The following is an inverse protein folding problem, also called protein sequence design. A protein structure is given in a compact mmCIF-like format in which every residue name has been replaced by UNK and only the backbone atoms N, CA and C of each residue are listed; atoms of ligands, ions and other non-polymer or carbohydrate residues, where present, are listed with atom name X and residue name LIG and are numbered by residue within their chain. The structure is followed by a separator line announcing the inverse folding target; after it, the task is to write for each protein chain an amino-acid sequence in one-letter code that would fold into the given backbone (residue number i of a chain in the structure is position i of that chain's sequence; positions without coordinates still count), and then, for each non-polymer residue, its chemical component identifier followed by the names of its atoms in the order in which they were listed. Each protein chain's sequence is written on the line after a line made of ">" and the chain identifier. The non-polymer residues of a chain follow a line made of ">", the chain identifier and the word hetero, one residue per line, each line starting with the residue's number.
data_IF_206424045563
#
_entry.id   IF_206424045563
#
_cell.length_a   1.000
_cell.length_b   1.000
_cell.length_c   1.000
_cell.angle_alpha   90.00
_cell.angle_beta   90.00
_cell.angle_gamma   90.00
#
_symmetry.space_group_name_H-M   'P 1'
#
loop_
_entity.id
_entity.type
_entity.pdbx_description
1 polymer ?
#
# COMPACT_ATOMS: atom_id res chain seq x y z
N UNK A 1 -32.92 4.61 -21.20
CA UNK A 1 -31.84 5.05 -20.18
C UNK A 1 -31.50 6.84 -20.21
N UNK A 2 -32.12 7.79 -19.18
CA UNK A 2 -31.77 8.96 -19.37
C UNK A 2 -30.51 9.66 -18.61
N UNK A 3 -29.71 11.02 -18.77
CA UNK A 3 -28.38 10.89 -18.51
C UNK A 3 -28.87 10.87 -17.28
N UNK A 4 -29.86 11.10 -16.05
CA UNK A 4 -29.72 10.89 -14.60
C UNK A 4 -29.62 9.39 -13.99
N UNK A 5 -29.79 8.52 -14.97
CA UNK A 5 -29.03 7.11 -14.64
C UNK A 5 -27.66 6.80 -14.62
N UNK A 6 -26.83 8.16 -15.13
CA UNK A 6 -25.37 7.98 -15.02
C UNK A 6 -25.02 8.92 -14.26
N UNK A 7 -25.54 9.58 -13.01
CA UNK A 7 -24.95 10.37 -11.96
C UNK A 7 -24.68 10.01 -10.94
N UNK A 8 -25.21 8.35 -10.56
CA UNK A 8 -24.75 8.12 -9.34
C UNK A 8 -23.46 7.34 -9.73
N UNK A 9 -22.77 7.36 -8.96
CA UNK A 9 -21.08 6.99 -8.60
C UNK A 9 -21.78 5.80 -7.73
N UNK A 10 -21.85 4.63 -8.02
CA UNK A 10 -21.96 3.22 -6.64
C UNK A 10 -20.91 3.36 -6.20
N UNK A 11 -20.73 3.92 -4.65
CA UNK A 11 -20.19 4.22 -3.55
C UNK A 11 -19.29 3.21 -3.03
N UNK A 12 -19.62 1.71 -3.74
CA UNK A 12 -19.68 0.67 -3.10
C UNK A 12 -18.46 -0.47 -4.79
N UNK A 13 -17.64 -1.18 -3.94
CA UNK A 13 -17.45 -2.60 -4.92
C UNK A 13 -18.17 -3.22 -5.85
N UNK A 14 -18.28 -3.69 -6.73
CA UNK A 14 -19.33 -4.95 -7.05
C UNK A 14 -18.48 -5.24 -8.25
N UNK A 15 -18.28 -6.42 -7.30
CA UNK A 15 -17.09 -7.79 -7.99
C UNK A 15 -17.92 -8.31 -9.44
N UNK A 16 -18.76 -8.52 -9.55
CA UNK A 16 -19.40 -9.09 -10.96
C UNK A 16 -19.07 -7.85 -11.97
N UNK A 17 -18.82 -6.52 -11.87
CA UNK A 17 -18.89 -5.75 -12.93
C UNK A 17 -17.20 -4.90 -12.39
N UNK A 18 -16.46 -5.67 -11.85
CA UNK A 18 -14.82 -5.61 -11.82
C UNK A 18 -14.07 -6.24 -13.15
N UNK A 19 -13.64 -5.35 -13.58
CA UNK A 19 -12.18 -5.63 -14.45
C UNK A 19 -11.16 -5.14 -13.45
N UNK A 20 -10.20 -6.35 -13.23
CA UNK A 20 -8.55 -6.47 -12.97
C UNK A 20 -7.94 -6.76 -13.71
N UNK A 21 -7.15 -5.76 -14.27
CA UNK A 21 -5.76 -5.68 -14.70
C UNK A 21 -4.09 -5.74 -13.48
N UNK A 22 -4.04 -6.56 -13.23
CA UNK A 22 -2.60 -7.18 -12.26
C UNK A 22 -1.48 -7.20 -12.91
N UNK A 23 -0.21 -6.86 -12.66
CA UNK A 23 1.20 -7.26 -12.90
C UNK A 23 1.85 -7.37 -12.09
N UNK A 24 2.53 -8.32 -11.94
CA UNK A 24 3.77 -9.02 -10.88
C UNK A 24 5.11 -9.49 -11.27
N UNK A 25 5.91 -8.65 -11.37
CA UNK A 25 7.30 -8.77 -11.74
C UNK A 25 8.46 -9.15 -10.27
N UNK A 26 8.84 -10.13 -10.05
CA UNK A 26 9.34 -10.77 -8.78
C UNK A 26 10.77 -11.12 -9.48
N UNK A 27 11.10 -11.84 -10.83
CA UNK A 27 12.54 -11.92 -11.35
C UNK A 27 12.41 -10.90 -12.72
N UNK A 28 13.63 -10.06 -12.12
CA UNK A 28 14.25 -9.39 -13.10
C UNK A 28 15.66 -10.06 -13.95
N UNK A 29 16.23 -9.94 -14.86
CA UNK A 29 17.17 -10.08 -15.72
C UNK A 29 18.27 -10.57 -15.03
N UNK A 30 18.71 -9.72 -14.14
CA UNK A 30 19.97 -9.24 -13.28
C UNK A 30 19.44 -10.02 -11.85
N UNK A 31 18.02 -10.27 -11.21
CA UNK A 31 17.98 -11.00 -9.94
C UNK A 31 16.75 -11.08 -9.50
N UNK A 32 16.23 -11.94 -8.87
CA UNK A 32 15.12 -11.95 -7.90
C UNK A 32 15.32 -10.93 -7.17
N UNK A 33 13.96 -10.21 -6.45
CA UNK A 33 14.44 -9.45 -5.40
C UNK A 33 13.22 -9.23 -4.76
N UNK A 34 12.02 -10.25 -4.27
CA UNK A 34 10.86 -10.10 -4.07
C UNK A 34 10.94 -11.97 -3.53
N UNK A 35 10.51 -12.24 -2.39
CA UNK A 35 10.21 -13.85 -1.78
C UNK A 35 9.04 -14.59 -3.39
N UNK A 36 9.80 -15.86 -3.69
CA UNK A 36 8.81 -16.31 -4.41
C UNK A 36 8.10 -17.37 -3.95
N UNK A 37 8.50 -17.67 -2.83
CA UNK A 37 7.51 -18.29 -1.91
C UNK A 37 6.64 -17.86 -1.46
N UNK A 38 5.04 -18.41 -2.00
CA UNK A 38 3.79 -17.60 -1.33
C UNK A 38 3.39 -16.20 -1.70
N UNK A 39 3.81 -16.32 -3.00
CA UNK A 39 3.51 -14.54 -3.86
C UNK A 39 2.15 -14.21 -3.45
N UNK A 40 1.98 -12.82 -2.59
CA UNK A 40 1.09 -12.11 -2.64
C UNK A 40 0.41 -11.74 -3.43
N UNK A 41 1.03 -11.00 -4.36
CA UNK A 41 0.23 -10.57 -5.94
C UNK A 41 -0.86 -12.01 -6.14
N UNK A 42 -0.26 -13.12 -6.69
CA UNK A 42 -1.16 -14.02 -6.71
C UNK A 42 -2.65 -14.44 -5.87
N UNK A 43 -2.21 -14.09 -4.54
CA UNK A 43 -2.86 -14.47 -2.90
C UNK A 43 -3.91 -13.52 -3.21
N UNK A 44 -3.66 -11.94 -3.37
CA UNK A 44 -4.23 -11.09 -3.82
C UNK A 44 -5.34 -11.30 -5.13
N UNK A 45 -4.67 -11.94 -6.03
CA UNK A 45 -5.92 -11.93 -7.55
C UNK A 45 -6.80 -13.03 -7.09
N UNK A 46 -6.74 -14.54 -6.46
CA UNK A 46 -7.60 -15.30 -5.59
C UNK A 46 -8.57 -14.82 -4.55
N UNK A 47 -7.95 -13.90 -3.89
CA UNK A 47 -8.90 -13.25 -3.08
C UNK A 47 -10.00 -12.19 -3.59
N UNK A 48 -9.41 -11.78 -4.46
CA UNK A 48 -10.79 -10.84 -5.68
C UNK A 48 -11.56 -11.83 -5.99
N UNK A 49 -10.93 -13.21 -6.94
CA UNK A 49 -12.07 -13.97 -7.20
C UNK A 49 -13.23 -14.74 -6.78
N UNK A 50 -12.09 -15.21 -5.24
CA UNK A 50 -12.87 -15.83 -4.16
C UNK A 50 -13.80 -14.94 -3.60
N UNK A 51 -14.10 -13.69 -3.58
CA UNK A 51 -15.30 -12.30 -3.76
C UNK A 51 -16.31 -12.30 -4.86
N UNK A 52 -15.88 -12.77 -5.75
CA UNK A 52 -17.11 -12.33 -6.57
C UNK A 52 -16.26 -11.84 -8.25
N UNK A 53 -15.24 -12.01 -8.04
CA UNK A 53 -14.73 -11.33 -9.69
C UNK A 53 -14.76 -12.20 -10.67
N UNK A 54 -15.19 -12.11 -11.68
CA UNK A 54 -15.47 -13.15 -12.94
C UNK A 54 -14.33 -13.68 -12.96
N UNK A 55 -13.77 -14.58 -13.13
CA UNK A 55 -12.16 -15.25 -13.66
C UNK A 55 -11.81 -14.75 -15.24
N UNK A 56 -12.77 -14.44 -15.77
CA UNK A 56 -12.55 -14.25 -17.43
C UNK A 56 -12.51 -12.30 -17.22
N UNK A 57 -12.88 -12.16 -16.22
CA UNK A 57 -12.58 -10.00 -15.76
C UNK A 57 -11.35 -10.07 -15.03
N UNK A 58 -10.58 -10.85 -14.53
CA UNK A 58 -9.34 -10.77 -14.18
C UNK A 58 -7.53 -11.41 -15.21
N UNK A 59 -7.51 -10.63 -15.78
CA UNK A 59 -5.95 -10.71 -16.28
C UNK A 59 -4.84 -10.16 -15.60
N UNK A 60 -3.85 -11.25 -15.42
CA UNK A 60 -2.98 -11.19 -14.61
C UNK A 60 -1.35 -11.66 -15.23
N UNK A 61 -0.58 -10.41 -15.57
CA UNK A 61 0.67 -10.61 -15.78
C UNK A 61 2.19 -10.83 -14.95
N UNK A 62 2.83 -12.12 -15.09
CA UNK A 62 3.97 -12.70 -14.35
C UNK A 62 4.85 -12.68 -14.90
N UNK A 63 5.79 -12.15 -14.32
CA UNK A 63 7.16 -12.41 -14.57
C UNK A 63 8.08 -11.89 -16.01
N UNK A 64 8.29 -13.32 -16.79
CA UNK A 64 8.29 -13.11 -17.76
C UNK A 64 7.15 -12.00 -18.94
N UNK A 65 6.13 -12.12 -18.54
CA UNK A 65 5.00 -11.71 -19.33
C UNK A 65 4.56 -9.49 -18.91
N UNK A 66 5.42 -9.63 -17.71
CA UNK A 66 6.00 -8.25 -17.82
C UNK A 66 6.57 -7.11 -18.68
N UNK A 67 6.32 -7.55 -19.90
CA UNK A 67 6.75 -6.61 -20.57
C UNK A 67 6.51 -5.50 -21.00
N UNK A 68 6.59 -4.63 -21.84
CA UNK A 68 5.81 -3.10 -22.23
C UNK A 68 4.80 -3.57 -23.34
N UNK A 69 5.22 -4.61 -24.07
CA UNK A 69 4.14 -5.12 -24.87
C UNK A 69 2.84 -5.80 -24.09
N UNK A 70 3.44 -6.72 -23.60
CA UNK A 70 2.82 -7.74 -22.21
C UNK A 70 1.33 -6.58 -22.04
N UNK A 71 1.93 -5.39 -21.31
CA UNK A 71 1.49 -4.49 -20.64
C UNK A 71 0.43 -3.65 -21.34
N UNK A 72 1.23 -3.28 -22.22
CA UNK A 72 0.19 -2.54 -23.08
C UNK A 72 -0.96 -2.89 -24.29
N UNK A 73 -0.94 -4.59 -24.27
CA UNK A 73 -1.94 -5.48 -25.17
C UNK A 73 -2.63 -5.84 -23.90
N UNK A 74 -2.39 -6.22 -23.04
CA UNK A 74 -3.17 -6.84 -21.63
C UNK A 74 -4.05 -5.88 -21.39
N UNK A 75 -3.37 -4.91 -20.75
CA UNK A 75 -4.73 -3.92 -20.49
C UNK A 75 -5.55 -3.10 -21.96
N UNK A 76 -5.04 -3.26 -22.32
CA UNK A 76 -5.99 -2.99 -23.73
C UNK A 76 -6.86 -3.79 -24.04
N UNK A 77 -7.04 -5.43 -24.07
CA UNK A 77 -7.49 -6.01 -24.02
C UNK A 77 -8.95 -6.67 -22.83
N UNK A 78 -7.73 -5.97 -21.81
CA UNK A 78 -8.75 -5.71 -20.66
C UNK A 78 -10.02 -4.67 -20.70
N UNK A 79 -9.38 -3.66 -21.08
CA UNK A 79 -10.20 -2.23 -21.33
C UNK A 79 -11.52 -2.59 -22.57
N UNK A 80 -11.16 -2.76 -23.20
CA UNK A 80 -11.52 -3.31 -24.40
C UNK A 80 -13.46 -3.88 -24.11
N UNK A 81 -12.93 -4.70 -22.73
CA UNK A 81 -13.89 -5.78 -22.86
C UNK A 81 -14.83 -5.43 -21.45
N UNK A 82 -14.72 -3.54 -21.00
CA UNK A 82 -15.31 -2.85 -20.09
C UNK A 82 -16.17 -2.62 -21.22
N UNK A 83 -17.93 -1.95 -19.98
CA UNK A 83 -18.95 -1.64 -20.42
C UNK A 83 -19.32 -0.45 -19.44
N UNK A 84 -20.29 0.53 -20.10
CA UNK A 84 -20.75 1.46 -19.09
C UNK A 84 -21.12 1.06 -17.55
N UNK A 85 -20.53 1.82 -16.52
CA UNK A 85 -21.10 1.29 -14.83
C UNK A 85 -19.98 0.32 -14.34
N UNK A 86 -18.99 -0.40 -15.63
CA UNK A 86 -17.79 -1.46 -15.21
C UNK A 86 -17.02 -0.57 -14.21
N UNK A 87 -16.21 -1.34 -13.32
CA UNK A 87 -15.38 -0.78 -12.16
C UNK A 87 -14.07 -1.23 -12.78
N UNK A 88 -12.58 -0.72 -12.83
CA UNK A 88 -11.07 -1.12 -13.15
C UNK A 88 -10.56 -1.41 -11.75
N UNK A 89 -9.65 -2.33 -11.58
CA UNK A 89 -9.13 -2.03 -10.50
C UNK A 89 -7.37 -2.81 -11.37
N UNK A 90 -6.52 -1.87 -10.80
CA UNK A 90 -5.71 -2.02 -11.50
C UNK A 90 -4.40 -1.94 -10.35
N UNK A 91 -3.65 -3.13 -10.84
CA UNK A 91 -2.53 -3.66 -9.13
C UNK A 91 -0.87 -3.75 -10.50
N UNK A 92 0.07 -3.20 -9.71
CA UNK A 92 1.43 -3.42 -9.71
C UNK A 92 2.14 -3.95 -8.69
N UNK A 93 2.66 -4.94 -8.96
CA UNK A 93 4.11 -5.50 -8.37
C UNK A 93 5.07 -5.27 -8.63
N UNK A 94 6.10 -5.08 -8.11
CA UNK A 94 7.91 -5.62 -8.51
C UNK A 94 8.94 -4.04 -8.36
N UNK A 95 9.47 -3.47 -9.30
CA UNK A 95 10.34 -2.49 -9.25
C UNK A 95 9.57 -1.41 -10.00
N UNK A 96 10.29 0.15 -9.16
CA UNK A 96 9.56 0.91 -9.45
C UNK A 96 10.89 2.22 -9.65
N UNK A 97 10.92 3.35 -10.35
CA UNK A 97 11.79 4.23 -10.95
C UNK A 97 11.02 5.42 -10.66
N UNK A 98 11.73 6.75 -10.42
CA UNK A 98 11.79 8.23 -10.64
C UNK A 98 12.01 8.22 -11.99
N UNK A 99 11.15 9.83 -12.92
CA UNK A 99 10.93 9.89 -14.12
C UNK A 99 10.94 11.25 -14.11
N UNK A 100 11.75 11.68 -14.06
CA UNK A 100 11.56 13.39 -14.01
C UNK A 100 11.44 13.77 -15.45
N UNK A 101 11.79 12.79 -16.49
CA UNK A 101 11.12 13.47 -17.88
C UNK A 101 9.63 13.30 -18.17
N UNK A 102 8.85 13.46 -17.41
CA UNK A 102 7.71 13.14 -17.47
C UNK A 102 6.65 13.61 -16.22
N UNK A 103 7.65 14.03 -15.06
CA UNK A 103 7.14 14.28 -14.16
C UNK A 103 6.32 13.68 -12.86
N UNK A 104 6.82 12.30 -13.00
CA UNK A 104 6.39 11.55 -11.80
C UNK A 104 7.32 9.99 -12.24
N UNK A 105 6.69 8.98 -11.54
CA UNK A 105 7.38 7.79 -11.23
C UNK A 105 7.40 7.12 -12.59
N UNK A 106 8.20 5.73 -12.54
CA UNK A 106 7.49 4.67 -14.05
C UNK A 106 8.05 3.37 -13.27
N UNK A 107 6.78 2.79 -13.54
CA UNK A 107 7.22 0.52 -13.21
C UNK A 107 8.13 0.79 -13.73
N UNK A 108 9.27 0.06 -13.40
CA UNK A 108 10.05 -0.81 -14.34
C UNK A 108 9.64 -2.65 -14.90
N UNK A 109 9.36 -2.30 -15.86
CA UNK A 109 8.93 -3.81 -16.77
C UNK A 109 10.52 -4.64 -17.05
N UNK A 110 10.42 -6.05 -17.56
CA UNK A 110 10.98 -6.77 -18.07
C UNK A 110 12.13 -6.39 -19.18
N UNK A 111 11.52 -5.38 -20.03
CA UNK A 111 12.35 -4.94 -21.17
C UNK A 111 12.35 -3.42 -21.07
N UNK A 112 11.85 -2.70 -20.11
CA UNK A 112 12.12 -1.34 -20.48
C UNK A 112 11.38 -0.41 -18.93
N UNK A 113 10.78 0.50 -19.06
CA UNK A 113 10.14 1.46 -18.10
C UNK A 113 9.16 2.11 -18.98
N UNK A 114 7.77 1.85 -17.70
CA UNK A 114 6.31 2.38 -18.22
C UNK A 114 6.54 3.47 -17.70
N UNK A 115 6.02 5.16 -17.87
CA UNK A 115 5.68 6.35 -17.27
C UNK A 115 4.37 5.82 -16.56
N UNK A 116 4.59 6.43 -15.85
CA UNK A 116 3.25 6.72 -14.85
C UNK A 116 1.58 6.96 -15.67
N UNK A 117 2.39 8.39 -15.79
CA UNK A 117 1.23 8.93 -16.66
C UNK A 117 0.51 8.16 -17.92
N UNK A 118 1.46 7.20 -18.62
CA UNK A 118 0.88 6.36 -20.11
C UNK A 118 -0.16 5.06 -19.36
N UNK A 119 -0.37 5.07 -18.32
CA UNK A 119 -0.97 4.05 -17.72
C UNK A 119 -2.88 4.96 -17.73
N UNK A 120 -2.51 6.10 -17.06
CA UNK A 120 -3.79 7.06 -17.27
C UNK A 120 -4.25 7.46 -18.28
N UNK A 121 -3.09 7.47 -19.08
CA UNK A 121 -3.45 8.25 -21.06
C UNK A 121 -4.24 6.84 -21.80
N UNK A 122 -3.79 5.64 -21.07
CA UNK A 122 -4.11 4.24 -21.98
C UNK A 122 -5.48 3.94 -21.54
N UNK A 123 -6.16 4.47 -19.97
CA UNK A 123 -7.34 3.98 -19.25
C UNK A 123 -8.27 4.81 -19.93
N UNK A 124 -7.71 6.35 -19.83
CA UNK A 124 -8.71 7.77 -20.34
C UNK A 124 -8.90 7.46 -21.61
N UNK A 125 -8.14 6.89 -22.49
CA UNK A 125 -8.62 6.20 -24.21
C UNK A 125 -9.79 5.56 -24.59
N UNK A 126 -9.52 4.19 -23.16
CA UNK A 126 -9.93 3.32 -23.64
C UNK A 126 -11.08 2.47 -22.67
N UNK A 127 -10.73 2.95 -21.62
CA UNK A 127 -11.80 2.42 -20.17
C UNK A 127 -13.11 2.89 -20.38
N UNK A 128 -14.14 1.76 -20.83
CA UNK A 128 -15.97 2.33 -21.05
C UNK A 128 -16.41 2.53 -19.55
N UNK A 129 -15.79 1.93 -18.14
CA UNK A 129 -16.16 2.49 -17.20
C UNK A 129 -16.25 3.84 -16.50
N UNK A 130 -16.42 4.42 -15.68
CA UNK A 130 -16.06 5.60 -14.62
C UNK A 130 -15.63 5.44 -13.51
N UNK A 131 -14.93 4.07 -12.89
CA UNK A 131 -14.47 4.10 -12.16
C UNK A 131 -13.31 3.09 -11.92
N UNK A 132 -11.87 3.47 -11.11
CA UNK A 132 -10.96 2.61 -11.69
C UNK A 132 -10.26 3.38 -9.89
N UNK A 133 -9.95 2.24 -9.56
CA UNK A 133 -8.56 1.86 -8.45
C UNK A 133 -7.16 1.42 -9.05
N UNK A 134 -6.19 2.55 -9.01
CA UNK A 134 -4.86 2.07 -9.17
C UNK A 134 -4.12 1.67 -8.22
N UNK A 135 -3.12 0.98 -8.04
CA UNK A 135 -2.64 0.53 -6.59
C UNK A 135 -0.82 -0.01 -7.10
N UNK A 136 -0.27 -0.19 -6.67
CA UNK A 136 1.01 -0.43 -6.50
C UNK A 136 1.55 -0.30 -5.57
N UNK A 137 2.40 -1.83 -5.75
CA UNK A 137 3.57 -2.18 -4.39
C UNK A 137 5.15 -1.97 -5.29
N UNK A 138 5.78 -0.75 -4.88
CA UNK A 138 6.88 -0.72 -5.49
C UNK A 138 7.36 0.40 -4.75
N UNK A 139 8.54 0.91 -5.20
CA UNK A 139 9.45 2.11 -5.19
C UNK A 139 8.69 3.21 -5.70
N UNK A 140 8.49 4.38 -5.63
CA UNK A 140 8.12 5.72 -6.23
C UNK A 140 6.65 5.90 -7.19
N UNK A 141 5.72 4.11 -6.18
CA UNK A 141 4.28 4.22 -6.70
C UNK A 141 3.54 5.21 -5.87
N UNK A 142 3.82 6.16 -5.20
CA UNK A 142 3.20 7.58 -5.10
C UNK A 142 3.04 8.32 -6.23
N UNK A 143 3.65 8.25 -7.42
CA UNK A 143 3.46 9.01 -8.32
C UNK A 143 2.35 8.81 -9.22
N UNK A 144 1.22 7.32 -8.77
CA UNK A 144 -0.11 7.11 -8.98
C UNK A 144 -0.78 8.60 -8.62
N UNK A 145 -0.71 9.05 -7.28
CA UNK A 145 -1.33 9.73 -6.16
C UNK A 145 -1.30 10.89 -6.72
N UNK A 146 0.17 11.54 -7.21
CA UNK A 146 0.48 12.69 -8.07
C UNK A 146 -0.22 12.85 -9.58
N UNK A 147 -0.67 11.99 -10.16
CA UNK A 147 -1.07 11.38 -11.36
C UNK A 147 -2.17 11.97 -11.56
N UNK A 148 -3.42 11.12 -10.88
CA UNK A 148 -4.75 11.27 -10.95
C UNK A 148 -5.41 12.63 -10.82
N UNK A 149 -5.12 13.14 -9.99
CA UNK A 149 -5.62 14.63 -9.80
C UNK A 149 -5.28 15.20 -11.14
N UNK A 150 -4.59 15.31 -12.01
CA UNK A 150 -4.09 16.52 -13.22
C UNK A 150 -4.68 14.92 -14.54
N UNK A 151 -6.04 14.40 -14.18
CA UNK A 151 -6.52 13.54 -15.16
C UNK A 151 -8.18 14.52 -15.04
N UNK A 152 -7.97 15.55 -16.27
CA UNK A 152 -9.25 16.30 -16.53
C UNK A 152 -10.76 15.22 -17.08
N UNK A 153 -10.17 13.87 -17.54
CA UNK A 153 -11.22 12.98 -18.36
C UNK A 153 -12.35 12.85 -17.12
N UNK A 154 -13.15 11.67 -17.85
CA UNK A 154 -14.45 11.64 -17.27
C UNK A 154 -14.26 10.29 -15.86
N UNK A 155 -12.94 9.53 -16.02
CA UNK A 155 -12.90 8.40 -15.37
C UNK A 155 -12.15 8.97 -13.75
N UNK A 156 -13.58 8.64 -12.45
CA UNK A 156 -12.86 8.73 -11.25
C UNK A 156 -11.67 7.68 -11.06
N UNK A 157 -11.04 8.80 -10.10
CA UNK A 157 -9.82 7.41 -9.49
C UNK A 157 -9.30 7.52 -8.26
N UNK A 158 -9.13 6.31 -7.01
CA UNK A 158 -8.26 6.30 -6.02
C UNK A 158 -7.02 5.39 -6.99
N UNK A 159 -6.17 6.37 -6.12
CA UNK A 159 -4.73 5.85 -6.05
C UNK A 159 -4.09 5.19 -4.79
N UNK A 160 -3.39 3.97 -5.05
CA UNK A 160 -2.58 3.64 -3.55
C UNK A 160 -1.27 3.39 -3.64
N UNK A 161 -0.71 4.09 -2.89
CA UNK A 161 0.85 3.71 -3.19
C UNK A 161 1.77 2.61 -2.16
N UNK A 162 2.73 2.21 -2.15
CA UNK A 162 3.33 0.95 -1.06
C UNK A 162 4.33 2.95 -0.40
N UNK A 163 4.78 3.07 -1.10
CA UNK A 163 5.23 4.10 -0.92
C UNK A 163 5.53 5.59 -1.16
N UNK A 164 5.69 6.98 -0.83
CA UNK A 164 5.55 8.17 -1.80
C UNK A 164 6.01 8.16 -3.15
N UNK A 165 5.80 9.58 -3.89
CA UNK A 165 6.77 9.19 -5.08
C UNK A 165 8.55 9.52 -5.04
N UNK A 166 8.60 9.95 -4.07
CA UNK A 166 10.30 10.71 -3.44
C UNK A 166 10.65 9.21 -2.90
N UNK A 167 9.90 8.41 -2.21
CA UNK A 167 11.29 7.68 -1.44
C UNK A 167 10.84 6.01 -1.99
N UNK A 168 11.56 5.02 -1.87
CA UNK A 168 12.09 3.95 -2.29
C UNK A 168 10.72 3.19 -1.20
N UNK A 169 10.47 1.77 -1.90
CA UNK A 169 9.59 0.92 -0.96
C UNK A 169 10.57 -0.18 -0.38
N UNK A 170 10.33 -1.30 0.19
CA UNK A 170 10.88 -2.63 0.77
C UNK A 170 10.54 -3.38 -0.07
N UNK A 171 11.10 -4.89 -0.03
CA UNK A 171 10.96 -5.95 -0.98
C UNK A 171 9.91 -7.02 -0.20
N UNK A 172 8.70 -6.21 0.82
CA UNK A 172 8.27 -6.87 1.49
C UNK A 172 6.34 -6.68 1.11
N UNK A 173 5.50 -7.80 1.26
CA UNK A 173 4.96 -7.92 0.79
C UNK A 173 3.55 -7.38 1.79
N UNK A 174 3.93 -5.70 2.79
CA UNK A 174 3.11 -5.44 3.59
C UNK A 174 1.86 -5.20 3.10
N UNK A 175 1.99 -4.07 2.02
CA UNK A 175 1.26 -3.26 1.25
C UNK A 175 0.06 -4.50 0.54
N UNK A 176 0.45 -5.27 0.00
CA UNK A 176 -0.29 -5.79 -0.92
C UNK A 176 -1.04 -7.02 0.14
N UNK A 177 -0.58 -7.58 1.50
CA UNK A 177 -0.91 -7.79 2.37
C UNK A 177 -2.53 -6.92 3.08
N UNK A 178 -2.52 -6.15 3.15
CA UNK A 178 -3.46 -4.70 3.74
C UNK A 178 -4.32 -4.99 2.56
N UNK A 179 -4.28 -5.41 1.29
CA UNK A 179 -4.89 -5.06 0.20
C UNK A 179 -6.13 -6.78 0.44
N UNK A 180 -5.14 -8.32 0.30
CA UNK A 180 -5.55 -9.04 1.02
C UNK A 180 -6.51 -9.44 2.47
N UNK A 181 -6.08 -8.33 3.54
CA UNK A 181 -6.72 -8.80 4.33
C UNK A 181 -8.30 -7.64 4.29
N UNK A 182 -8.21 -6.17 3.73
CA UNK A 182 -9.35 -6.11 3.02
C UNK A 182 -10.46 -6.85 2.25
N UNK A 183 -9.75 -7.09 1.43
CA UNK A 183 -10.53 -8.06 0.72
C UNK A 183 -11.49 -9.22 0.99
N UNK A 184 -10.57 -10.23 2.38
CA UNK A 184 -10.88 -10.99 2.66
C UNK A 184 -12.01 -10.62 3.89
N UNK A 185 -11.88 -9.65 4.18
CA UNK A 185 -12.88 -8.71 5.16
C UNK A 185 -12.59 -9.01 6.39
N UNK A 186 -11.03 -9.01 6.92
CA UNK A 186 -10.38 -8.89 8.19
C UNK A 186 -10.68 -7.70 8.92
N UNK A 187 -11.21 -7.76 10.29
CA UNK A 187 -11.74 -6.85 11.05
C UNK A 187 -10.51 -5.91 11.29
N UNK A 188 -9.47 -6.30 11.86
CA UNK A 188 -7.42 -5.11 11.78
C UNK A 188 -8.09 -3.96 10.69
N UNK A 189 -8.51 -4.17 9.86
CA UNK A 189 -8.96 -3.32 8.65
C UNK A 189 -10.24 -1.99 8.65
N UNK A 190 -11.17 -2.09 9.55
CA UNK A 190 -12.22 -1.81 9.89
C UNK A 190 -11.90 -0.70 11.15
N UNK A 191 -11.37 -0.21 10.86
CA UNK A 191 -10.96 1.00 11.89
C UNK A 191 -11.80 2.16 12.63
N UNK A 192 -13.28 2.38 12.27
CA UNK A 192 -13.60 2.67 13.39
C UNK A 192 -15.29 1.84 13.61
N UNK A 193 -14.87 0.38 13.05
CA UNK A 193 -15.22 -0.72 13.79
C UNK A 193 -17.17 -0.51 13.46
N UNK A 194 -17.42 -0.15 12.66
CA UNK A 194 -19.07 0.34 11.88
C UNK A 194 -19.55 -1.34 10.88
N UNK A 195 -18.45 -2.22 10.19
CA UNK A 195 -18.56 -3.36 10.20
C UNK A 195 -18.65 -3.02 8.59
N UNK A 196 -18.67 -2.02 8.20
CA UNK A 196 -18.24 -1.59 6.74
C UNK A 196 -17.01 -1.26 6.30
N UNK A 197 -16.01 -2.24 5.38
CA UNK A 197 -14.87 -1.63 5.25
C UNK A 197 -14.48 -0.88 3.84
N UNK A 198 -13.79 0.24 4.12
CA UNK A 198 -13.89 1.51 3.28
C UNK A 198 -12.49 1.79 2.57
N UNK A 199 -12.52 2.33 1.96
CA UNK A 199 -10.93 2.48 0.76
C UNK A 199 -9.85 3.64 1.97
N UNK A 200 -11.21 4.45 2.39
CA UNK A 200 -10.07 5.26 3.29
C UNK A 200 -9.37 4.64 4.42
N UNK A 201 -9.89 3.63 5.13
CA UNK A 201 -9.57 2.39 6.02
C UNK A 201 -8.73 1.90 5.45
N UNK A 202 -8.77 1.45 4.49
CA UNK A 202 -7.62 0.46 3.97
C UNK A 202 -6.36 1.35 3.82
N UNK A 203 -6.47 2.62 2.86
CA UNK A 203 -5.27 3.21 3.08
C UNK A 203 -4.59 3.84 4.24
N UNK A 204 -5.71 4.50 5.69
CA UNK A 204 -4.62 4.30 6.82
C UNK A 204 -4.24 2.97 7.41
N UNK A 205 -5.25 2.25 7.01
CA UNK A 205 -4.47 0.46 8.16
C UNK A 205 -3.24 0.43 7.37
N UNK A 206 -3.12 0.64 5.76
CA UNK A 206 -1.90 0.22 5.04
C UNK A 206 -0.74 1.46 5.78
N UNK A 207 -0.97 2.32 6.05
CA UNK A 207 -0.22 4.05 6.14
C UNK A 207 0.66 2.90 7.55
N UNK A 208 -0.12 2.68 8.87
CA UNK A 208 -0.08 2.12 10.13
C UNK A 208 0.54 0.67 9.79
N UNK A 209 0.39 -0.23 9.09
CA UNK A 209 1.48 -1.27 9.10
C UNK A 209 2.52 -0.89 8.12
N UNK A 210 2.41 -0.17 7.33
CA UNK A 210 3.51 -0.03 6.57
C UNK A 210 4.77 0.76 7.82
N UNK A 211 4.15 1.95 7.82
CA UNK A 211 5.19 2.38 9.77
C UNK A 211 5.60 1.81 10.12
N UNK A 212 4.86 0.76 10.78
CA UNK A 212 5.19 -0.47 11.74
C UNK A 212 6.55 -1.48 11.53
N UNK A 213 6.01 -2.38 10.18
CA UNK A 213 6.82 -3.08 9.72
C UNK A 213 7.88 -2.38 9.00
N UNK A 214 7.39 -1.65 7.85
CA UNK A 214 8.77 -1.41 7.06
C UNK A 214 9.10 -0.13 7.45
N UNK A 215 8.80 1.00 8.54
CA UNK A 215 9.44 2.15 8.64
C UNK A 215 9.37 3.01 7.23
N UNK A 216 7.93 2.97 6.61
CA UNK A 216 7.38 3.21 5.36
C UNK A 216 6.73 4.09 5.32
N UNK A 217 6.10 4.79 4.34
CA UNK A 217 4.92 5.83 4.38
C UNK A 217 4.14 5.57 3.20
N UNK A 218 3.23 5.17 3.01
CA UNK A 218 2.32 4.81 1.72
C UNK A 218 1.71 6.21 1.34
N UNK A 219 1.25 6.59 -0.14
CA UNK A 219 0.41 7.22 -0.72
C UNK A 219 -1.16 6.89 -1.07
N UNK A 220 -2.19 7.64 -0.74
CA UNK A 220 -3.45 7.67 -1.17
C UNK A 220 -3.81 8.86 -1.69
N UNK A 221 -4.69 9.03 -2.20
CA UNK A 221 -5.70 10.03 -2.90
C UNK A 221 -6.53 9.68 -3.60
N UNK A 222 -7.69 10.74 -3.29
CA UNK A 222 -8.94 10.44 -4.43
C UNK A 222 -9.32 11.76 -5.57
N UNK A 223 -9.54 11.30 -6.53
CA UNK A 223 -9.32 12.31 -7.76
C UNK A 223 -10.85 12.23 -8.63
N UNK A 224 -11.16 13.51 -9.28
CA UNK A 224 -12.33 13.30 -9.84
C UNK A 224 -14.12 12.80 -9.25
N UNK A 225 -13.96 13.06 -8.41
CA UNK A 225 -15.08 13.16 -7.31
C UNK A 225 -15.23 11.63 -6.62
N UNK A 226 -14.37 10.55 -6.69
CA UNK A 226 -14.23 9.58 -6.66
C UNK A 226 -13.87 9.17 -4.83
N UNK A 227 -15.14 8.70 -4.28
CA UNK A 227 -15.31 8.60 -2.99
C UNK A 227 -14.36 7.74 -2.36
N UNK A 228 -13.64 8.56 -1.17
CA UNK A 228 -12.88 8.08 -0.51
C UNK A 228 -13.51 6.65 0.36
N UNK A 229 -14.58 7.07 0.76
CA UNK A 229 -15.14 6.23 1.45
C UNK A 229 -15.77 5.35 0.61
N UNK A 230 -15.40 4.84 -0.17
CA UNK A 230 -15.66 3.63 -1.15
C UNK A 230 -15.47 2.19 -0.85
N UNK A 231 -17.02 1.70 -0.63
CA UNK A 231 -16.90 0.15 0.30
C UNK A 231 -16.59 -0.76 -0.63
N UNK A 232 -15.85 -1.35 0.32
CA UNK A 232 -14.67 -2.66 -0.88
C UNK A 232 -15.69 -3.83 0.19
N UNK A 233 -16.33 -3.39 0.87
CA UNK A 233 -17.17 -5.27 1.92
C UNK A 233 -17.77 -4.83 3.03
N UNK A 234 -17.70 -6.03 3.25
CA UNK A 234 -17.61 -6.12 5.17
C UNK A 234 -17.07 -6.44 5.72
N UNK A 235 -16.93 -6.47 7.41
CA UNK A 235 -15.91 -7.09 7.52
C UNK A 235 -16.45 -8.45 8.48
N UNK A 236 -15.58 -9.57 8.92
CA UNK A 236 -15.71 -10.56 9.43
C UNK A 236 -15.21 -10.26 10.93
N UNK A 237 -16.11 -11.23 11.60
CA UNK A 237 -15.86 -11.18 13.32
C UNK A 237 -14.49 -11.55 13.67
N UNK A 238 -13.95 -10.70 14.30
CA UNK A 238 -12.19 -11.12 14.53
C UNK A 238 -12.02 -11.99 15.76
N UNK A 239 -11.30 -12.81 15.56
CA UNK A 239 -11.34 -14.41 16.58
C UNK A 239 -10.29 -14.09 17.72
N UNK A 240 -9.67 -13.24 17.42
CA UNK A 240 -9.01 -12.38 18.66
C UNK A 240 -9.49 -11.09 19.41
N UNK A 241 -10.03 -10.46 20.66
CA UNK A 241 -10.39 -8.99 20.37
C UNK A 241 -8.89 -8.00 20.49
N UNK A 242 -7.78 -8.62 20.64
CA UNK A 242 -6.59 -7.81 20.29
C UNK A 242 -6.22 -7.77 18.87
N UNK A 243 -6.64 -8.75 17.62
CA UNK A 243 -6.19 -9.32 16.67
C UNK A 243 -5.95 -7.92 15.91
N UNK A 244 -5.14 -7.32 15.18
CA UNK A 244 -4.25 -6.45 14.88
C UNK A 244 -3.62 -5.27 15.46
N UNK A 245 -3.40 -5.58 16.90
CA UNK A 245 -2.29 -4.71 17.87
C UNK A 245 -0.93 -5.07 17.18
N UNK A 246 -0.64 -3.85 17.26
CA UNK A 246 1.11 -3.94 17.28
C UNK A 246 1.59 -3.79 18.63
N UNK A 247 2.23 -4.80 18.99
CA UNK A 247 3.35 -5.18 20.33
C UNK A 247 4.60 -4.91 20.36
N UNK A 248 5.15 -5.73 21.55
CA UNK A 248 6.71 -5.94 21.41
C UNK A 248 6.34 -7.24 22.13
N UNK A 249 6.93 -8.26 21.26
CA UNK A 249 7.09 -9.51 21.86
C UNK A 249 8.42 -10.10 21.91
N UNK A 250 8.69 -11.24 22.73
CA UNK A 250 10.22 -11.61 23.12
C UNK A 250 10.28 -13.04 21.41
N UNK A 251 11.42 -12.90 20.73
CA UNK A 251 12.01 -13.68 19.96
C UNK A 251 12.31 -14.58 20.23
N UNK A 252 12.87 -15.68 18.87
CA UNK A 252 13.37 -17.07 19.84
C UNK A 252 14.92 -16.90 20.38
N UNK A 253 15.48 -15.89 20.42
CA UNK A 253 16.47 -15.37 21.22
C UNK A 253 16.61 -14.66 22.36
N UNK A 254 15.33 -14.59 22.89
CA UNK A 254 14.85 -13.90 24.07
C UNK A 254 14.65 -12.49 24.24
N UNK A 255 15.30 -11.53 22.71
CA UNK A 255 15.11 -10.07 22.58
C UNK A 255 13.79 -9.74 22.06
N UNK A 256 13.48 -8.19 22.86
CA UNK A 256 12.26 -7.73 22.41
C UNK A 256 12.45 -7.59 21.03
N UNK A 257 11.39 -7.82 20.00
CA UNK A 257 11.17 -7.83 18.81
C UNK A 257 9.80 -6.63 18.30
N UNK A 258 9.84 -6.33 17.46
CA UNK A 258 8.15 -5.37 17.09
C UNK A 258 7.13 -6.53 16.50
N UNK A 259 6.03 -6.63 16.95
CA UNK A 259 4.91 -7.98 16.69
C UNK A 259 3.81 -7.50 15.96
N UNK A 260 3.35 -8.19 15.20
CA UNK A 260 1.75 -7.80 15.74
C UNK A 260 1.06 -9.49 15.78
N UNK A 261 -0.51 -9.03 16.67
CA UNK A 261 -1.21 -10.21 17.07
C UNK A 261 -1.89 -10.70 15.66
N UNK A 262 -2.03 -11.57 15.32
CA UNK A 262 -2.45 -11.83 14.20
C UNK A 262 -4.01 -13.02 14.28
N UNK A 263 -3.67 -13.59 15.37
CA UNK A 263 -4.80 -14.53 15.88
C UNK A 263 -4.70 -15.01 16.96
N UNK A 264 -5.95 -15.73 17.38
CA UNK A 264 -6.17 -16.08 18.81
C UNK A 264 -5.37 -17.40 18.87
N UNK A 265 -4.71 -18.13 20.02
CA UNK A 265 -4.16 -19.21 19.91
C UNK A 265 -4.78 -20.09 21.67
N UNK A 266 -4.83 -19.78 22.51
CA UNK A 266 -4.96 -20.63 23.73
C UNK A 266 -6.01 -18.99 24.82
N UNK A 267 -6.34 -19.86 25.82
CA UNK A 267 -7.23 -18.59 26.70
C UNK A 267 -6.39 -17.52 27.20
N UNK A 268 -4.90 -18.14 27.34
CA UNK A 268 -3.63 -17.28 27.91
C UNK A 268 -2.86 -16.58 26.45
N UNK A 269 -2.98 -16.97 25.35
CA UNK A 269 -1.57 -16.89 24.27
C UNK A 269 -2.47 -16.50 23.18
N UNK A 270 -1.76 -15.75 22.47
CA UNK A 270 -1.80 -15.21 21.01
C UNK A 270 -0.99 -15.85 20.06
N UNK A 271 -1.63 -15.74 18.73
CA UNK A 271 -0.57 -15.73 18.05
C UNK A 271 -0.08 -14.69 17.99
N UNK A 272 1.48 -13.81 17.46
CA UNK A 272 1.68 -13.28 17.04
C UNK A 272 2.39 -13.61 15.67
N UNK A 273 2.73 -12.38 14.76
CA UNK A 273 3.79 -12.60 13.82
C UNK A 273 5.28 -11.25 14.29
N UNK A 274 6.27 -11.78 14.27
CA UNK A 274 7.47 -11.58 14.82
C UNK A 274 7.43 -10.54 13.05
N UNK A 275 8.24 -8.94 13.36
CA UNK A 275 8.39 -8.47 12.25
C UNK A 275 9.64 -8.86 11.41
N UNK A 276 10.46 -9.05 12.67
CA UNK A 276 11.85 -8.75 11.66
C UNK A 276 12.24 -10.39 11.84
N UNK A 277 11.64 -11.24 11.76
CA UNK A 277 11.91 -13.03 11.51
C UNK A 277 10.62 -13.21 10.63
N UNK A 278 9.64 -12.86 9.95
CA UNK A 278 8.89 -12.72 9.21
C UNK A 278 7.53 -14.24 10.63
N UNK A 279 8.31 -14.54 11.54
CA UNK A 279 7.18 -15.66 11.77
C UNK A 279 6.27 -15.61 12.66
N UNK A 280 5.06 -16.79 12.82
CA UNK A 280 4.54 -16.89 13.29
C UNK A 280 4.73 -17.81 14.92
N UNK A 281 4.58 -17.22 15.74
CA UNK A 281 4.77 -17.65 17.16
C UNK A 281 3.47 -17.75 17.71
N UNK A 282 3.36 -18.74 18.64
CA UNK A 282 2.16 -18.59 19.65
C UNK A 282 2.90 -18.34 21.18
N UNK A 283 2.68 -16.79 21.80
CA UNK A 283 3.36 -16.20 22.98
C UNK A 283 2.31 -15.66 23.80
N UNK A 284 2.46 -16.14 25.38
CA UNK A 284 1.55 -15.70 26.26
C UNK A 284 1.69 -14.48 25.78
N UNK A 285 0.20 -13.99 26.89
CA UNK A 285 -0.35 -12.44 26.48
C UNK A 285 0.62 -11.67 27.33
N UNK A 286 1.11 -12.08 28.39
CA UNK A 286 1.41 -11.54 29.71
C UNK A 286 3.24 -11.44 29.16
N UNK A 287 3.22 -11.94 28.19
CA UNK A 287 4.81 -11.47 27.66
C UNK A 287 4.75 -10.42 26.56
N UNK A 288 3.24 -10.45 25.98
CA UNK A 288 3.43 -8.99 25.15
C UNK A 288 3.55 -7.50 26.22
N UNK A 289 4.33 -6.74 25.18
CA UNK A 289 4.22 -5.41 25.75
C UNK A 289 3.65 -4.38 24.36
N UNK A 290 2.40 -3.04 24.90
CA UNK A 290 2.04 -2.02 23.93
C UNK A 290 3.06 -1.94 23.17
N UNK A 291 3.29 -1.14 22.18
CA UNK A 291 3.85 -0.61 20.76
C UNK A 291 3.47 0.46 20.82
N UNK A 292 3.82 1.60 21.80
CA UNK A 292 3.78 3.13 22.04
C UNK A 292 4.98 3.70 21.61
N UNK A 293 5.47 4.11 20.21
CA UNK A 293 6.58 4.96 19.54
C UNK A 293 6.67 6.40 20.16
N UNK A 294 7.44 6.98 20.31
CA UNK A 294 7.30 8.58 20.82
C UNK A 294 7.06 9.82 19.48
N UNK A 295 5.85 10.06 20.09
CA UNK A 295 5.36 11.36 18.80
C UNK A 295 6.33 12.22 19.02
N UNK A 296 7.08 13.22 18.50
CA UNK A 296 7.94 13.81 18.69
C UNK A 296 7.29 15.02 18.01
N UNK A 297 7.12 15.74 18.80
CA UNK A 297 6.66 17.40 18.34
C UNK A 297 6.97 18.25 17.45
N UNK A 298 6.34 18.88 16.52
CA UNK A 298 7.11 19.72 15.73
C UNK A 298 8.10 20.88 16.49
N UNK A 299 9.24 21.26 15.62
CA UNK A 299 10.48 21.96 15.92
C UNK A 299 11.32 21.10 16.85
N UNK A 300 10.66 20.15 17.61
CA UNK A 300 12.08 19.04 17.82
C UNK A 300 13.44 19.16 17.20
N UNK A 301 14.38 19.10 17.50
CA UNK A 301 15.75 18.68 17.08
C UNK A 301 16.15 17.07 17.62
N UNK A 302 16.20 16.45 16.58
CA UNK A 302 16.71 15.19 16.38
C UNK A 302 17.92 14.75 15.77
N UNK A 303 18.71 13.96 16.01
CA UNK A 303 19.90 12.73 15.64
C UNK A 303 19.15 11.78 14.62
N UNK A 304 19.29 11.98 13.54
CA UNK A 304 18.61 11.05 12.27
C UNK A 304 20.19 9.87 11.67
N UNK A 305 19.79 8.45 12.46
CA UNK A 305 20.64 8.12 11.31
C UNK A 305 20.66 7.37 9.77
N UNK A 306 21.24 7.55 8.82
CA UNK A 306 21.25 7.42 7.04
C UNK A 306 22.90 6.67 6.76
N UNK A 307 22.73 5.60 6.48
CA UNK A 307 23.77 4.69 6.57
C UNK A 307 24.43 4.53 7.65
N UNK A 308 25.92 4.76 7.80
CA UNK A 308 26.84 4.84 8.94
C UNK A 308 26.90 6.27 9.59
N UNK A 309 26.35 7.03 8.93
CA UNK A 309 26.33 8.52 8.96
C UNK A 309 25.10 9.00 10.20
N UNK A 310 25.35 10.58 10.66
CA UNK A 310 24.55 10.71 11.57
C UNK A 310 24.00 12.23 11.13
N UNK A 311 22.96 12.58 10.61
CA UNK A 311 22.24 14.07 10.65
C UNK A 311 21.45 14.67 11.55
N UNK A 312 21.67 15.75 11.80
CA UNK A 312 20.97 16.80 12.59
C UNK A 312 20.13 17.63 11.72
N UNK A 313 18.62 17.08 12.00
CA UNK A 313 17.35 17.68 11.59
C UNK A 313 16.12 17.88 12.74
N UNK A 314 15.63 18.90 12.13
CA UNK A 314 14.01 19.10 13.03
C UNK A 314 13.15 18.48 12.12
N UNK A 315 12.06 18.24 13.20
CA UNK A 315 10.79 17.39 13.01
C UNK A 315 10.00 18.54 12.21
N UNK A 316 9.05 18.18 11.46
CA UNK A 316 8.45 19.16 10.88
C UNK A 316 6.97 18.99 11.16
N UNK A 317 6.50 17.02 11.63
CA UNK A 317 5.32 16.75 11.84
C UNK A 317 5.35 15.26 12.23
N UNK A 318 4.54 14.62 12.63
CA UNK A 318 4.66 12.74 13.69
C UNK A 318 3.26 12.64 13.19
N UNK A 319 3.17 10.96 12.72
CA UNK A 319 2.33 10.08 12.44
C UNK A 319 2.47 9.03 12.66
N UNK A 320 1.61 8.15 13.41
CA UNK A 320 2.08 6.15 13.44
C UNK A 320 3.19 6.35 14.14
N UNK A 321 4.04 6.74 14.86
CA UNK A 321 5.39 7.03 15.19
C UNK A 321 6.71 7.39 14.15
N UNK A 322 6.16 7.30 12.62
CA UNK A 322 7.16 8.04 11.79
C UNK A 322 6.89 9.36 12.29
N UNK A 323 8.34 10.27 11.79
CA UNK A 323 8.48 11.55 11.98
C UNK A 323 8.84 12.19 10.30
N UNK A 324 8.38 13.05 10.26
CA UNK A 324 8.80 14.00 8.38
C UNK A 324 10.04 15.19 9.11
N UNK A 325 11.30 14.53 8.58
CA UNK A 325 12.40 15.87 9.28
C UNK A 325 13.34 16.33 8.31
N UNK A 326 13.52 17.97 8.38
CA UNK A 326 14.04 18.82 7.73
C UNK A 326 15.52 18.73 8.11
N UNK A 327 16.54 18.06 7.20
CA UNK A 327 17.74 17.95 8.08
C UNK A 327 18.51 19.63 7.57
N UNK A 328 18.99 19.66 8.53
CA UNK A 328 20.00 20.73 9.16
C UNK A 328 21.14 21.41 7.56
N UNK A 329 20.98 22.33 7.27
CA UNK A 329 22.13 22.42 5.85
C UNK A 329 21.68 22.78 4.53
N UNK A 330 20.03 21.63 4.45
CA UNK A 330 20.20 20.90 3.50
C UNK A 330 18.57 21.45 3.22
N UNK A 331 18.17 21.86 1.34
CA UNK A 331 17.10 22.45 1.30
C UNK A 331 15.40 20.81 1.05
N UNK A 332 14.12 21.70 1.05
CA UNK A 332 13.16 20.80 1.16
C UNK A 332 13.33 19.49 0.60
N UNK A 333 14.18 19.24 -0.62
CA UNK A 333 14.17 18.24 -1.45
C UNK A 333 14.83 16.80 -0.91
N UNK A 334 15.51 16.92 0.51
CA UNK A 334 16.26 16.21 0.94
C UNK A 334 14.65 15.95 2.07
N UNK A 335 13.80 16.47 2.59
CA UNK A 335 12.75 15.94 3.48
C UNK A 335 12.60 14.38 3.64
N UNK A 336 12.04 13.45 4.84
CA UNK A 336 12.49 12.52 4.47
C UNK A 336 11.26 11.61 5.58
N UNK A 337 10.71 11.33 5.36
CA UNK A 337 9.66 10.32 7.14
C UNK A 337 10.86 9.35 7.46
N UNK A 338 11.01 9.21 8.59
CA UNK A 338 12.29 9.10 9.45
C UNK A 338 10.88 7.83 10.67
N UNK A 339 11.65 6.59 10.56
CA UNK A 339 11.06 5.40 11.53
C UNK A 339 12.06 6.35 13.00
N UNK A 340 11.13 5.58 14.01
CA UNK A 340 12.02 5.48 15.33
C UNK A 340 13.40 4.97 15.64
N UNK A 341 13.31 3.76 14.79
CA UNK A 341 14.44 3.35 15.06
C UNK A 341 15.71 3.96 14.04
N UNK A 342 15.63 5.07 13.66
CA UNK A 342 16.40 6.00 12.49
C UNK A 342 16.67 7.03 13.45
N UNK A 343 15.56 7.49 14.68
CA UNK A 343 16.46 8.78 15.41
C UNK A 343 17.00 8.11 16.90
N UNK A 344 17.81 8.57 16.71
CA UNK A 344 19.42 8.24 17.93
C UNK A 344 19.34 9.34 19.40
N UNK A 345 18.67 10.29 18.96
CA UNK A 345 18.94 11.43 19.55
C UNK A 345 17.98 12.17 19.50
N UNK A 346 17.13 13.09 20.75
CA UNK A 346 16.58 13.96 20.82
C UNK A 346 17.90 15.01 21.21
N UNK A 347 17.58 16.09 20.27
CA UNK A 347 18.89 17.45 20.92
C UNK A 347 18.52 17.88 21.88
N UNK A 348 18.91 18.46 23.23
CA UNK A 348 18.10 19.46 23.50
C UNK A 348 18.08 20.87 22.91
N UNK A 349 16.96 21.91 22.71
CA UNK A 349 17.76 23.10 21.99
C UNK A 349 18.75 23.90 22.85
N UNK A 350 19.96 24.15 22.25
CA UNK A 350 20.68 25.16 23.19
C UNK A 350 20.05 26.16 23.29
N UNK A 351 19.77 26.74 24.65
CA UNK A 351 19.30 28.25 25.03
C UNK A 351 20.14 29.04 24.68
#
# INVERSE_FOLDING_TARGET
>A
MTDADLDSISPRWEPTRTHVFAVGILEYADKVHWPLEGRRDAVLMDALRARGVPASQVTFLTDAQGTMSGYEHGLAATLERTRPGDQLILYYAGHGSRDPKHGGGAFRLRDGRLPVAQIFAWIERRFRGRQAILTADCCYSGALALEAPLRAGRVAYAALGSSLSTVTSTGAWTFTNCWIDAIEGRKPVDLDGDGILRLDELARYAERRLGFIDGQVSSFTVANGFPSTFELGRTRPRRHPREGEFVEAPNLEGDRVRAEIVDAASEACVRVRLVEDDLVCEIAEADLRPWAPAMLPAGTTVRVRFGDKRYDGEVLTARNGMHLVRYLGWDESWDEWVSPDRIVDTIAART
#
